data_IF_111208422207
#
_entry.id   IF_111208422207
#
_cell.length_a   1.000
_cell.length_b   1.000
_cell.length_c   1.000
_cell.angle_alpha   90.00
_cell.angle_beta   90.00
_cell.angle_gamma   90.00
#
_symmetry.space_group_name_H-M   'P 1'
#
loop_
_entity.id
_entity.type
_entity.pdbx_description
1 polymer ?
#
# COMPACT_ATOMS: atom_id res chain seq x y z
N UNK A 1 27.25 1.01 -31.95
CA UNK A 1 25.52 1.21 -31.11
C UNK A 1 26.23 -0.07 -29.80
N UNK A 2 26.72 0.22 -28.95
CA UNK A 2 26.81 -0.54 -27.63
C UNK A 2 25.62 -1.02 -27.19
N UNK A 3 24.34 -2.15 -27.26
CA UNK A 3 23.34 -2.40 -26.67
C UNK A 3 23.66 -2.39 -24.79
N UNK A 4 23.43 -1.13 -24.06
CA UNK A 4 23.40 -1.31 -22.93
C UNK A 4 22.32 -2.23 -22.22
N UNK A 5 23.33 -3.08 -21.55
CA UNK A 5 22.76 -4.06 -20.35
C UNK A 5 21.59 -3.58 -19.95
N UNK A 6 20.36 -4.23 -19.55
CA UNK A 6 19.51 -4.25 -18.64
C UNK A 6 19.61 -5.07 -17.68
N UNK A 7 20.30 -4.14 -16.72
CA UNK A 7 20.11 -5.34 -15.32
C UNK A 7 19.12 -5.44 -14.64
N UNK A 8 18.85 -6.65 -14.52
CA UNK A 8 17.53 -7.40 -13.65
C UNK A 8 17.50 -7.01 -12.34
N UNK A 9 16.01 -6.27 -11.55
CA UNK A 9 15.95 -6.14 -10.17
C UNK A 9 16.40 -7.26 -9.53
N UNK A 10 17.44 -6.54 -8.09
CA UNK A 10 17.24 -7.52 -6.82
C UNK A 10 15.88 -8.54 -6.88
N UNK A 11 14.51 -8.70 -6.85
CA UNK A 11 13.69 -9.61 -6.73
C UNK A 11 13.42 -10.87 -7.61
N UNK A 12 14.19 -10.37 -8.56
CA UNK A 12 14.23 -10.88 -10.07
C UNK A 12 14.29 -12.39 -9.83
N UNK A 13 13.72 -13.63 -9.27
CA UNK A 13 14.14 -15.18 -9.28
C UNK A 13 13.63 -15.60 -10.48
N UNK A 14 14.56 -16.26 -11.24
CA UNK A 14 14.66 -16.70 -12.69
C UNK A 14 13.36 -18.18 -12.27
N UNK A 15 12.50 -18.54 -12.75
CA UNK A 15 11.51 -19.33 -12.93
C UNK A 15 12.37 -20.39 -12.61
N UNK A 16 11.53 -21.42 -11.64
CA UNK A 16 12.28 -23.13 -12.05
C UNK A 16 11.32 -23.25 -12.73
N UNK A 17 11.75 -23.93 -13.43
CA UNK A 17 11.09 -25.29 -15.19
C UNK A 17 9.87 -26.28 -14.15
N UNK A 18 8.68 -25.48 -14.99
CA UNK A 18 7.79 -26.47 -14.22
C UNK A 18 7.84 -28.33 -14.71
N UNK A 19 8.11 -29.04 -13.19
CA UNK A 19 8.45 -30.04 -13.45
C UNK A 19 6.65 -30.70 -13.14
N UNK A 20 6.15 -31.38 -13.95
CA UNK A 20 4.83 -31.99 -13.78
C UNK A 20 4.67 -33.36 -12.96
N UNK A 21 4.35 -33.06 -11.63
CA UNK A 21 4.02 -34.58 -11.42
C UNK A 21 2.43 -34.90 -11.16
N UNK A 22 1.94 -35.58 -11.93
CA UNK A 22 0.47 -36.05 -11.62
C UNK A 22 0.61 -37.06 -10.47
N UNK A 23 -0.12 -37.03 -9.04
CA UNK A 23 -0.72 -37.39 -8.79
C UNK A 23 -2.32 -37.62 -8.10
N UNK A 24 -2.93 -38.49 -8.54
CA UNK A 24 -4.32 -38.66 -8.54
C UNK A 24 -4.64 -39.63 -7.49
N UNK A 25 -4.72 -39.70 -6.28
CA UNK A 25 -5.36 -40.87 -5.44
C UNK A 25 -6.28 -39.81 -4.98
N UNK A 26 -7.77 -41.20 -5.60
CA UNK A 26 -9.06 -41.24 -5.27
C UNK A 26 -8.72 -42.46 -4.20
N UNK A 27 -9.83 -42.28 -3.13
CA UNK A 27 -10.42 -43.15 -2.40
C UNK A 27 -11.76 -42.60 -1.55
N UNK A 28 -12.67 -43.55 -2.37
CA UNK A 28 -13.65 -43.92 -1.93
C UNK A 28 -13.82 -44.50 -0.89
N UNK A 29 -14.59 -44.53 0.29
CA UNK A 29 -15.42 -45.46 1.14
C UNK A 29 -16.78 -45.14 1.44
N UNK A 30 -17.67 -46.00 0.98
CA UNK A 30 -18.78 -45.95 1.75
C UNK A 30 -18.66 -46.63 2.82
N UNK A 31 -20.13 -45.89 3.79
CA UNK A 31 -20.78 -46.53 5.00
C UNK A 31 -21.35 -45.96 6.11
N UNK A 32 -22.09 -45.83 6.08
CA UNK A 32 -23.14 -45.29 7.43
C UNK A 32 -23.48 -43.86 7.87
N UNK A 33 -24.73 -43.92 8.16
CA UNK A 33 -26.03 -43.06 8.23
C UNK A 33 -25.78 -42.70 9.35
N UNK A 34 -25.47 -41.86 10.23
CA UNK A 34 -26.21 -41.43 11.62
C UNK A 34 -26.40 -40.05 11.86
N UNK A 35 -27.92 -39.60 12.04
CA UNK A 35 -28.07 -38.20 11.79
C UNK A 35 -27.83 -37.43 13.25
N UNK A 36 -26.99 -36.93 13.39
CA UNK A 36 -26.50 -36.23 14.48
C UNK A 36 -26.28 -34.74 13.89
N UNK A 37 -27.57 -33.65 14.55
CA UNK A 37 -27.69 -32.15 14.08
C UNK A 37 -26.15 -32.14 14.80
N UNK A 38 -24.95 -31.65 14.05
CA UNK A 38 -24.52 -30.73 14.15
C UNK A 38 -24.42 -29.13 13.92
N UNK A 39 -24.90 -28.61 14.89
CA UNK A 39 -24.77 -26.69 15.12
C UNK A 39 -23.39 -26.89 14.47
N UNK A 40 -23.09 -26.62 13.19
CA UNK A 40 -21.89 -25.60 12.94
C UNK A 40 -22.23 -24.24 13.20
N UNK A 41 -21.78 -23.89 15.21
CA UNK A 41 -21.16 -22.43 15.50
C UNK A 41 -20.33 -22.04 14.65
N UNK A 42 -20.58 -21.14 13.74
CA UNK A 42 -19.84 -19.99 12.77
C UNK A 42 -19.37 -19.27 13.93
N UNK A 43 -18.48 -19.38 14.33
CA UNK A 43 -18.03 -18.25 15.28
C UNK A 43 -17.81 -16.91 14.41
N UNK A 44 -18.59 -16.14 14.42
CA UNK A 44 -18.45 -14.64 13.71
C UNK A 44 -16.86 -14.36 14.52
N UNK A 45 -16.42 -13.93 13.86
CA UNK A 45 -14.78 -13.33 13.76
C UNK A 45 -14.96 -12.26 15.03
N UNK A 46 -13.85 -12.73 15.39
CA UNK A 46 -13.84 -11.98 17.03
C UNK A 46 -13.22 -10.78 16.44
N UNK A 47 -14.19 -9.46 16.30
CA UNK A 47 -13.33 -7.89 16.18
C UNK A 47 -12.42 -7.80 16.56
N UNK A 48 -10.68 -8.12 16.44
CA UNK A 48 -9.58 -7.52 16.54
C UNK A 48 -9.96 -6.45 17.85
N UNK A 49 -9.33 -6.43 18.92
CA UNK A 49 -9.15 -5.37 20.13
C UNK A 49 -8.23 -4.17 19.31
N UNK A 50 -8.82 -3.07 19.64
CA UNK A 50 -7.65 -1.66 19.19
C UNK A 50 -7.60 -1.63 20.41
N UNK A 51 -5.95 -1.25 20.03
CA UNK A 51 -4.83 -1.11 21.56
C UNK A 51 -4.39 0.23 21.49
N UNK A 52 -3.64 0.79 22.11
CA UNK A 52 -3.31 2.47 21.73
C UNK A 52 -1.93 1.78 23.47
N UNK A 53 -0.59 1.87 22.48
CA UNK A 53 0.59 1.93 23.59
C UNK A 53 0.80 3.45 23.46
N UNK A 54 1.66 3.92 24.51
CA UNK A 54 2.77 5.09 24.49
C UNK A 54 3.77 4.89 25.03
N UNK A 55 5.03 5.24 24.36
CA UNK A 55 6.31 4.96 25.04
C UNK A 55 7.24 6.05 24.17
N UNK A 56 7.87 6.58 25.17
CA UNK A 56 9.63 7.93 24.63
C UNK A 56 8.60 8.96 23.92
N UNK A 57 7.28 9.18 23.90
CA UNK A 57 6.57 10.18 23.13
C UNK A 57 6.28 9.63 21.79
N UNK A 58 6.15 8.63 21.74
CA UNK A 58 5.70 7.85 20.40
C UNK A 58 4.31 6.96 21.18
N UNK A 59 3.15 7.84 20.40
CA UNK A 59 1.90 6.81 20.90
C UNK A 59 1.77 5.82 19.55
N UNK A 60 1.43 4.28 19.95
CA UNK A 60 1.40 3.71 19.04
C UNK A 60 0.12 2.86 18.52
N UNK A 61 -1.15 2.73 17.64
CA UNK A 61 -1.88 1.45 17.61
C UNK A 61 -1.39 0.15 17.34
N UNK A 62 -2.17 -0.89 17.80
CA UNK A 62 -2.10 -2.24 17.58
C UNK A 62 -3.56 -2.48 16.84
N UNK A 63 -3.70 -3.70 16.62
CA UNK A 63 -4.99 -4.41 15.93
C UNK A 63 -5.12 -5.87 16.39
N UNK A 64 -5.04 -6.38 17.50
CA UNK A 64 -5.06 -7.67 18.03
C UNK A 64 -3.90 -8.22 18.01
N UNK A 65 -2.57 -7.55 18.00
CA UNK A 65 -1.60 -8.62 17.82
C UNK A 65 -0.27 -6.95 18.47
N UNK A 66 0.62 -7.56 18.94
CA UNK A 66 1.80 -6.97 19.27
C UNK A 66 2.65 -6.10 18.38
N UNK A 67 2.34 -6.35 16.91
CA UNK A 67 2.60 -5.78 15.67
C UNK A 67 2.10 -4.28 16.16
N UNK A 68 2.84 -3.25 15.70
CA UNK A 68 2.73 -1.52 15.08
C UNK A 68 1.95 -1.25 14.18
N UNK A 69 0.57 -1.46 14.19
CA UNK A 69 0.12 -0.81 12.90
C UNK A 69 0.23 0.81 12.35
N UNK A 70 0.17 1.57 13.15
CA UNK A 70 0.85 2.80 13.27
C UNK A 70 1.27 3.68 14.53
N UNK A 71 1.60 4.71 14.26
CA UNK A 71 3.12 5.45 15.26
C UNK A 71 2.80 6.95 14.78
N UNK A 72 2.49 7.82 15.86
CA UNK A 72 2.29 8.71 15.92
C UNK A 72 3.74 9.68 17.11
N UNK A 73 4.06 10.47 16.60
CA UNK A 73 4.84 11.82 17.69
C UNK A 73 3.94 12.58 18.25
N UNK A 74 3.88 12.38 20.03
CA UNK A 74 3.12 13.32 20.84
C UNK A 74 3.99 15.17 20.39
N UNK A 75 4.86 15.33 20.03
CA UNK A 75 5.30 16.21 19.90
C UNK A 75 5.21 16.59 18.57
N UNK A 76 5.46 16.04 17.48
CA UNK A 76 4.70 16.41 16.60
C UNK A 76 3.77 15.43 15.36
N UNK A 77 2.37 15.21 15.70
CA UNK A 77 1.20 14.27 15.12
C UNK A 77 1.52 14.35 13.44
N UNK A 78 1.60 15.27 12.89
CA UNK A 78 1.84 15.07 11.28
C UNK A 78 3.24 14.54 10.98
N UNK A 79 4.08 14.49 11.73
CA UNK A 79 5.57 13.65 11.04
C UNK A 79 5.08 12.28 10.67
N UNK A 80 5.77 11.32 9.65
CA UNK A 80 5.77 10.08 9.45
C UNK A 80 6.83 9.15 9.70
N UNK A 81 6.25 8.70 11.04
CA UNK A 81 6.99 8.17 12.30
C UNK A 81 7.78 6.59 11.20
N UNK A 82 6.94 5.69 10.46
CA UNK A 82 6.70 4.54 10.23
C UNK A 82 7.52 4.84 8.76
N UNK A 83 8.79 4.07 8.45
CA UNK A 83 9.52 3.97 6.53
C UNK A 83 8.40 3.80 5.87
N UNK A 84 7.79 2.80 6.21
CA UNK A 84 6.85 2.39 4.90
C UNK A 84 5.68 3.73 4.39
N UNK A 85 5.35 4.02 5.64
CA UNK A 85 4.71 5.24 4.64
C UNK A 85 5.32 6.71 4.48
N UNK A 86 6.63 6.46 5.08
CA UNK A 86 7.34 7.71 3.99
C UNK A 86 7.72 7.01 2.52
N UNK A 87 7.92 5.76 2.64
CA UNK A 87 8.24 5.39 1.13
C UNK A 87 7.26 5.25 0.41
N UNK A 88 5.86 5.55 0.73
CA UNK A 88 4.87 5.74 0.06
C UNK A 88 4.42 6.61 0.06
N UNK A 89 5.30 8.01 0.56
CA UNK A 89 5.22 8.97 -0.50
C UNK A 89 6.34 9.23 -1.65
N UNK A 90 6.97 8.13 -2.05
CA UNK A 90 7.83 8.71 -3.06
C UNK A 90 6.94 8.59 -4.34
N UNK A 91 5.89 8.67 -4.61
CA UNK A 91 4.79 9.10 -5.83
C UNK A 91 4.89 10.56 -6.08
N UNK A 92 5.24 11.19 -5.32
CA UNK A 92 5.51 12.64 -5.54
C UNK A 92 6.60 13.06 -6.33
N UNK A 93 7.72 12.19 -6.47
CA UNK A 93 8.56 12.41 -7.77
C UNK A 93 8.07 12.23 -8.86
N UNK A 94 6.74 11.58 -8.94
CA UNK A 94 5.95 11.50 -10.22
C UNK A 94 5.24 12.43 -10.37
N UNK A 95 4.32 12.59 -9.13
CA UNK A 95 2.85 13.21 -9.31
C UNK A 95 2.93 14.60 -7.56
N UNK A 96 3.95 15.41 -8.08
CA UNK A 96 3.47 16.66 -6.89
C UNK A 96 3.01 17.37 -6.53
N UNK A 97 1.82 17.63 -7.28
CA UNK A 97 0.84 17.94 -7.49
C UNK A 97 -0.81 17.43 -7.08
N UNK A 98 -1.40 16.07 -6.43
CA UNK A 98 -2.45 15.28 -6.31
C UNK A 98 -3.20 16.25 -6.23
N UNK A 99 -4.62 16.32 -6.91
CA UNK A 99 -5.55 16.72 -6.18
C UNK A 99 -6.70 16.16 -5.46
N UNK A 100 -6.89 14.81 -5.38
CA UNK A 100 -7.83 14.12 -4.86
C UNK A 100 -6.72 12.70 -4.98
N UNK A 101 -6.36 12.43 -3.53
CA UNK A 101 -5.65 11.20 -3.13
C UNK A 101 -7.31 11.04 -1.78
N UNK A 102 -7.24 9.26 -2.25
CA UNK A 102 -8.11 8.21 -2.16
C UNK A 102 -7.09 7.26 -1.16
N UNK A 103 -7.34 7.08 0.25
CA UNK A 103 -6.88 5.97 1.06
C UNK A 103 -7.61 4.60 1.62
N UNK A 104 -6.74 3.61 1.24
CA UNK A 104 -7.66 2.21 1.67
C UNK A 104 -7.05 2.04 2.63
N UNK A 105 -7.72 1.72 4.04
CA UNK A 105 -7.03 1.88 5.17
C UNK A 105 -6.57 3.43 6.20
N UNK A 106 -7.32 3.41 7.23
CA UNK A 106 -6.73 5.02 8.83
C UNK A 106 -5.61 4.19 9.38
N UNK A 107 -6.10 3.32 9.89
CA UNK A 107 -4.90 2.97 11.16
C UNK A 107 -5.06 4.19 12.21
N UNK A 108 -3.92 4.56 12.53
CA UNK A 108 -3.46 5.67 13.05
C UNK A 108 -3.71 7.14 12.62
N UNK A 109 -3.69 7.18 11.22
CA UNK A 109 -4.05 8.47 10.43
C UNK A 109 -2.81 9.02 9.83
N UNK A 110 -1.29 8.51 9.80
CA UNK A 110 -0.49 9.04 9.61
C UNK A 110 -0.13 9.82 8.06
N UNK A 111 -0.87 8.71 6.97
CA UNK A 111 -0.34 9.16 5.75
C UNK A 111 -1.81 10.16 5.50
N UNK A 112 -2.90 10.11 5.90
CA UNK A 112 -3.96 11.45 5.82
C UNK A 112 -3.90 12.65 6.76
N UNK A 113 -3.03 12.58 7.75
CA UNK A 113 -2.87 14.02 8.16
C UNK A 113 -1.37 14.64 7.99
N UNK A 114 -0.73 13.91 7.19
CA UNK A 114 0.55 14.09 6.49
C UNK A 114 -0.22 14.95 5.08
N UNK A 115 -1.39 14.57 4.33
CA UNK A 115 -1.28 15.03 3.32
C UNK A 115 -1.73 16.44 3.46
N UNK A 116 -3.24 15.90 4.21
CA UNK A 116 -3.99 17.14 4.85
C UNK A 116 -3.39 18.23 5.56
N UNK A 117 -2.06 17.71 6.18
CA UNK A 117 -1.06 18.95 6.25
C UNK A 117 -0.43 20.02 5.70
N UNK A 118 -0.02 18.86 4.55
CA UNK A 118 1.39 19.56 3.71
C UNK A 118 0.92 19.58 2.44
N UNK A 119 -0.47 19.47 1.92
CA UNK A 119 -1.26 19.88 0.58
C UNK A 119 -1.97 19.98 0.85
N UNK A 120 -2.68 21.62 0.60
CA UNK A 120 -3.43 22.22 0.78
C UNK A 120 -4.52 22.20 0.01
N UNK A 121 -4.46 22.17 -1.23
CA UNK A 121 -4.54 22.04 -1.93
C UNK A 121 -5.81 20.73 -2.84
N UNK A 122 -4.90 19.91 -1.64
CA UNK A 122 -5.48 18.35 -1.89
C UNK A 122 -6.59 18.08 -1.28
N UNK A 123 -7.49 17.47 -1.83
CA UNK A 123 -8.77 16.53 -1.44
C UNK A 123 -8.82 15.31 -0.87
N UNK A 124 -8.62 14.74 0.01
CA UNK A 124 -8.00 13.37 0.77
C UNK A 124 -9.75 12.39 1.05
N UNK A 125 -9.96 11.20 0.66
CA UNK A 125 -11.12 10.66 1.08
C UNK A 125 -10.61 9.49 1.79
N UNK A 126 -10.65 9.50 2.69
CA UNK A 126 -10.11 7.72 3.49
C UNK A 126 -11.16 6.67 3.80
N UNK A 127 -11.04 5.38 3.43
CA UNK A 127 -11.85 4.36 3.66
C UNK A 127 -11.54 3.63 4.80
N UNK A 128 -11.87 3.42 5.98
CA UNK A 128 -11.66 2.27 7.13
C UNK A 128 -13.27 1.62 7.57
N UNK A 129 -12.70 0.47 7.36
CA UNK A 129 -14.12 -1.28 7.35
C UNK A 129 -14.06 -0.59 9.23
N UNK A 130 -13.53 -0.83 9.96
CA UNK A 130 -13.35 -0.40 11.24
C UNK A 130 -14.04 0.34 12.17
N UNK A 131 -14.94 0.86 12.26
CA UNK A 131 -15.48 2.32 12.89
C UNK A 131 -15.14 2.54 14.38
N UNK A 132 -14.53 1.33 14.95
CA UNK A 132 -13.49 1.47 16.39
C UNK A 132 -12.26 2.12 15.88
N UNK A 133 -11.47 1.74 14.67
CA UNK A 133 -10.61 2.42 14.20
C UNK A 133 -10.45 4.25 14.06
N UNK A 134 -11.49 4.36 13.25
CA UNK A 134 -11.37 5.54 13.36
C UNK A 134 -11.96 6.53 14.78
N UNK A 135 -12.71 5.70 15.46
CA UNK A 135 -12.98 6.25 16.71
C UNK A 135 -11.85 6.78 17.69
N UNK A 136 -10.76 5.54 17.50
CA UNK A 136 -9.49 5.66 18.09
C UNK A 136 -8.83 6.99 17.35
N UNK A 137 -8.40 6.15 16.14
CA UNK A 137 -8.05 7.45 15.13
C UNK A 137 -8.45 8.94 15.71
N UNK A 138 -9.05 9.37 15.90
CA UNK A 138 -10.01 10.65 16.01
C UNK A 138 -9.35 10.92 17.69
N UNK A 139 -9.79 10.36 18.65
CA UNK A 139 -9.71 10.35 19.67
C UNK A 139 -8.42 10.43 20.47
N UNK A 140 -7.45 9.53 19.57
CA UNK A 140 -5.99 9.49 20.56
C UNK A 140 -4.98 10.23 19.16
N UNK A 141 -4.99 9.92 18.02
CA UNK A 141 -3.78 10.34 17.13
C UNK A 141 -4.41 11.31 16.17
N UNK A 142 -5.05 12.20 17.10
CA UNK A 142 -5.23 13.40 16.49
C UNK A 142 -5.88 13.64 14.78
N UNK A 143 -6.50 12.59 14.11
CA UNK A 143 -7.33 12.52 13.09
C UNK A 143 -8.09 14.38 12.88
N UNK A 144 -8.11 14.73 12.05
CA UNK A 144 -8.91 16.40 12.11
C UNK A 144 -10.31 15.68 11.75
N UNK A 145 -11.46 16.24 12.08
CA UNK A 145 -12.62 16.38 11.70
C UNK A 145 -12.76 16.20 10.33
N UNK A 146 -14.07 15.85 9.64
CA UNK A 146 -14.18 16.29 8.59
C UNK A 146 -14.58 17.67 7.93
N UNK A 147 -14.23 17.84 6.59
CA UNK A 147 -14.13 19.20 6.03
C UNK A 147 -14.69 19.09 4.79
N UNK A 148 -14.53 20.18 4.01
CA UNK A 148 -14.24 20.45 2.59
C UNK A 148 -13.11 19.95 2.19
N UNK A 149 -11.88 19.53 2.49
CA UNK A 149 -10.94 19.41 2.20
C UNK A 149 -10.36 17.22 2.39
N UNK A 150 -11.09 17.02 3.57
CA UNK A 150 -10.99 15.49 4.53
C UNK A 150 -12.31 14.84 4.62
N UNK A 151 -12.36 13.45 4.37
CA UNK A 151 -13.51 12.69 4.40
C UNK A 151 -12.93 11.44 4.75
N UNK A 152 -13.87 10.84 6.00
CA UNK A 152 -13.07 9.61 6.53
C UNK A 152 -14.71 8.92 6.58
N UNK A 153 -14.86 7.98 5.87
CA UNK A 153 -15.85 6.69 5.47
C UNK A 153 -15.41 5.59 5.91
N UNK A 154 -16.56 5.28 6.95
CA UNK A 154 -16.68 3.60 7.34
C UNK A 154 -17.11 2.82 5.88
N UNK A 155 -16.57 1.78 6.12
CA UNK A 155 -16.90 0.77 4.58
C UNK A 155 -15.94 0.10 3.95
N UNK A 156 -16.34 -0.97 3.41
CA UNK A 156 -15.00 -1.72 2.79
C UNK A 156 -14.31 -1.09 1.21
N UNK A 157 -13.00 -1.47 1.70
CA UNK A 157 -11.80 -0.36 0.54
C UNK A 157 -12.43 -0.84 -1.28
N UNK A 158 -12.21 -2.21 -0.67
CA UNK A 158 -12.58 -2.84 -2.27
C UNK A 158 -13.80 -2.31 -3.01
N UNK A 159 -15.09 -2.69 -1.99
CA UNK A 159 -16.16 -2.19 -2.39
C UNK A 159 -16.18 -0.81 -3.02
N UNK A 160 -15.81 0.17 -2.44
CA UNK A 160 -15.46 1.62 -2.49
C UNK A 160 -14.73 1.94 -3.71
N UNK A 161 -13.96 1.35 -4.00
CA UNK A 161 -13.34 1.51 -5.36
C UNK A 161 -14.08 1.23 -6.78
N UNK A 162 -14.69 -0.13 -6.38
CA UNK A 162 -15.22 -0.64 -7.65
C UNK A 162 -16.44 0.73 -7.93
N UNK A 163 -16.82 1.02 -6.89
CA UNK A 163 -18.28 1.94 -7.01
C UNK A 163 -17.81 3.48 -7.36
N UNK A 164 -16.75 4.07 -7.57
CA UNK A 164 -15.75 5.31 -8.13
C UNK A 164 -15.13 5.35 -8.84
N UNK A 165 -15.52 5.05 -10.21
CA UNK A 165 -14.39 5.23 -11.48
C UNK A 165 -13.99 6.41 -11.76
N UNK A 166 -12.66 6.77 -12.15
CA UNK A 166 -11.96 8.10 -12.28
C UNK A 166 -12.26 9.12 -11.15
N UNK A 167 -12.12 8.66 -10.08
CA UNK A 167 -12.17 9.33 -8.75
C UNK A 167 -11.00 10.37 -8.25
N UNK A 168 -9.84 9.64 -8.10
CA UNK A 168 -8.93 10.34 -7.87
C UNK A 168 -7.72 10.20 -8.82
N UNK A 169 -6.48 11.10 -8.67
CA UNK A 169 -5.07 11.12 -8.98
C UNK A 169 -4.00 9.93 -8.29
N UNK A 170 -4.40 9.79 -6.90
CA UNK A 170 -3.77 8.91 -6.40
C UNK A 170 -4.86 7.98 -5.42
N UNK A 171 -4.37 6.60 -5.37
CA UNK A 171 -4.98 5.63 -4.99
C UNK A 171 -4.33 5.03 -4.30
N UNK A 172 -4.18 5.08 -2.80
CA UNK A 172 -2.87 4.47 -1.92
C UNK A 172 -3.63 3.37 -0.80
N UNK A 173 -3.08 2.09 -1.10
CA UNK A 173 -3.54 1.36 0.19
C UNK A 173 -2.26 0.93 0.96
N UNK A 174 -3.12 0.74 2.57
CA UNK A 174 -2.36 0.64 3.15
C UNK A 174 -3.39 -0.46 4.23
N UNK A 175 -3.90 -1.82 4.03
CA UNK A 175 -4.72 -2.51 4.44
C UNK A 175 -4.42 -3.97 4.94
N UNK A 176 -4.10 -4.12 6.24
CA UNK A 176 -3.45 -5.05 7.29
C UNK A 176 -4.42 -5.68 8.21
N UNK A 177 -4.65 -6.59 8.41
CA UNK A 177 -5.42 -6.66 9.87
C UNK A 177 -5.02 -7.00 10.91
N UNK A 178 -3.62 -6.88 10.79
CA UNK A 178 -2.69 -7.42 12.11
C UNK A 178 -1.47 -8.48 12.13
N UNK A 179 -1.90 -8.82 11.33
CA UNK A 179 -1.58 -10.21 11.02
C UNK A 179 -0.96 -10.69 9.27
N UNK A 180 -1.84 -9.91 8.21
CA UNK A 180 -1.81 -10.06 6.84
C UNK A 180 -2.37 -9.25 6.53
N UNK A 181 -1.88 -8.71 4.65
CA UNK A 181 -2.58 -8.59 4.05
C UNK A 181 -4.25 -8.62 3.71
N UNK A 182 -5.46 -7.73 4.01
CA UNK A 182 -6.30 -7.98 3.76
C UNK A 182 -6.44 -8.90 1.76
N UNK A 183 -7.46 -10.12 2.21
CA UNK A 183 -6.87 -10.86 1.14
C UNK A 183 -7.71 -10.35 -0.54
N UNK A 184 -9.04 -9.20 -0.11
CA UNK A 184 -10.36 -8.24 -0.26
C UNK A 184 -9.17 -7.69 -1.78
N UNK A 185 -8.16 -6.88 -1.24
CA UNK A 185 -7.68 -5.35 -1.62
C UNK A 185 -6.17 -6.07 -2.56
N UNK A 186 -6.16 -7.68 -2.66
CA UNK A 186 -4.93 -7.91 -3.60
C UNK A 186 -5.69 -8.71 -4.24
N UNK A 187 -6.35 -9.07 -4.59
CA UNK A 187 -7.58 -9.14 -5.50
C UNK A 187 -7.05 -8.78 -7.40
N UNK A 188 -6.83 -9.89 -8.46
CA UNK A 188 -7.00 -9.05 -9.36
C UNK A 188 -8.12 -8.16 -9.73
N UNK A 189 -9.19 -8.59 -9.59
CA UNK A 189 -10.68 -7.85 -9.16
C UNK A 189 -10.57 -6.54 -8.91
N UNK A 190 -9.84 -6.63 -7.59
CA UNK A 190 -9.53 -5.30 -7.13
C UNK A 190 -8.55 -4.55 -7.64
N UNK A 191 -7.24 -4.59 -8.21
CA UNK A 191 -6.58 -4.08 -9.20
C UNK A 191 -7.01 -3.57 -10.45
N UNK A 192 -8.17 -4.41 -10.91
CA UNK A 192 -8.69 -3.97 -12.01
C UNK A 192 -9.88 -2.67 -12.12
N UNK A 193 -10.09 -2.33 -10.45
CA UNK A 193 -10.90 -1.84 -10.07
C UNK A 193 -10.52 -0.38 -9.92
N UNK A 194 -9.34 -0.81 -9.33
CA UNK A 194 -8.13 0.29 -8.94
C UNK A 194 -7.56 0.91 -9.92
N UNK A 195 -7.40 0.72 -11.31
CA UNK A 195 -6.99 1.18 -12.57
C UNK A 195 -7.65 1.71 -13.20
N UNK A 196 -9.49 1.49 -13.07
CA UNK A 196 -10.56 1.68 -13.00
C UNK A 196 -10.74 3.53 -12.05
N UNK A 197 -10.74 3.35 -11.09
CA UNK A 197 -10.77 4.78 -10.30
C UNK A 197 -9.65 5.51 -10.07
N UNK A 198 -8.62 5.61 -10.93
CA UNK A 198 -7.69 6.41 -11.37
C UNK A 198 -7.93 7.08 -12.38
N UNK A 199 -7.85 8.36 -12.45
CA UNK A 199 -7.85 9.18 -13.63
C UNK A 199 -6.47 8.96 -14.78
N UNK A 200 -6.73 9.64 -15.70
CA UNK A 200 -5.68 8.92 -16.58
C UNK A 200 -3.85 9.12 -16.51
N UNK A 201 -4.04 9.90 -15.48
CA UNK A 201 -2.65 10.10 -15.29
C UNK A 201 -2.46 9.90 -13.48
N UNK A 202 -3.22 8.85 -13.37
CA UNK A 202 -3.33 8.37 -11.63
C UNK A 202 -2.14 7.50 -11.49
N UNK A 203 -2.11 7.21 -10.21
CA UNK A 203 -1.16 6.58 -9.43
C UNK A 203 -1.92 5.82 -8.65
N UNK A 204 -1.32 4.38 -8.29
CA UNK A 204 -1.99 3.76 -7.56
C UNK A 204 -0.25 3.16 -6.99
N UNK A 205 -0.32 2.98 -4.92
CA UNK A 205 0.58 3.71 -4.12
C UNK A 205 0.11 2.30 -3.31
N UNK A 206 0.38 0.73 -3.13
CA UNK A 206 0.29 -0.08 -2.53
C UNK A 206 1.41 -0.65 -1.66
N UNK A 207 1.02 -0.53 0.03
CA UNK A 207 2.23 -1.46 0.67
C UNK A 207 2.04 -2.58 0.98
N UNK A 208 3.17 -3.43 0.32
CA UNK A 208 3.17 -4.65 0.11
C UNK A 208 4.49 -5.09 1.32
N UNK A 209 4.55 -6.41 1.96
CA UNK A 209 5.44 -6.54 2.34
C UNK A 209 6.24 -7.89 1.55
N UNK A 210 7.49 -7.57 1.48
CA UNK A 210 8.80 -8.06 0.80
C UNK A 210 8.88 -10.21 0.70
N UNK A 211 8.55 -10.02 2.06
CA UNK A 211 8.61 -11.08 3.20
C UNK A 211 7.55 -12.03 2.95
N UNK A 212 6.60 -11.82 2.36
CA UNK A 212 5.33 -12.04 1.91
C UNK A 212 5.05 -13.38 0.95
N UNK A 213 5.20 -14.83 1.24
CA UNK A 213 5.01 -15.73 -0.01
C UNK A 213 4.12 -15.56 -1.24
N UNK A 214 3.21 -14.25 -0.93
CA UNK A 214 2.71 -13.87 -2.09
C UNK A 214 3.03 -12.58 -2.65
N UNK A 215 3.88 -12.54 -2.27
CA UNK A 215 4.69 -10.78 -3.03
C UNK A 215 4.95 -11.12 -4.40
N UNK A 216 5.31 -11.73 -4.66
CA UNK A 216 5.36 -12.12 -6.29
C UNK A 216 4.55 -12.20 -6.95
N UNK A 217 3.20 -12.67 -6.15
CA UNK A 217 2.17 -13.24 -7.37
C UNK A 217 1.63 -12.01 -7.01
N UNK A 218 1.25 -10.73 -6.10
CA UNK A 218 0.48 -9.57 -5.81
C UNK A 218 1.31 -8.59 -7.21
N UNK A 219 2.34 -8.96 -6.60
CA UNK A 219 3.22 -7.87 -8.29
C UNK A 219 2.64 -8.27 -9.62
N UNK A 220 2.83 -9.41 -9.53
CA UNK A 220 2.31 -9.77 -10.94
C UNK A 220 0.46 -9.58 -11.41
N UNK A 221 0.50 -9.72 -10.15
CA UNK A 221 -1.59 -8.91 -10.93
C UNK A 221 -1.74 -7.26 -11.23
N UNK A 222 -0.58 -6.46 -10.26
CA UNK A 222 -0.55 -5.20 -10.10
C UNK A 222 0.02 -4.85 -12.30
N UNK A 223 1.15 -5.98 -12.43
CA UNK A 223 1.81 -5.68 -13.50
C UNK A 223 0.76 -6.30 -14.73
N UNK A 224 -0.37 -7.21 -14.65
CA UNK A 224 -0.99 -7.48 -15.73
C UNK A 224 -2.01 -6.30 -15.80
N UNK A 225 -2.27 -5.18 -15.18
CA UNK A 225 -3.15 -4.43 -15.11
C UNK A 225 -2.58 -2.71 -15.10
N UNK A 226 -1.24 -2.61 -15.04
CA UNK A 226 -1.04 -1.16 -15.09
C UNK A 226 0.02 -0.91 -15.64
N UNK A 227 0.22 0.19 -16.71
CA UNK A 227 1.04 0.55 -17.54
C UNK A 227 2.19 0.12 -17.59
N UNK A 228 2.76 0.45 -16.06
CA UNK A 228 4.13 0.75 -15.18
C UNK A 228 4.09 0.14 -14.32
N UNK A 229 5.29 -0.16 -13.47
CA UNK A 229 5.23 -0.43 -12.14
C UNK A 229 6.71 -0.04 -11.35
N UNK A 230 6.90 0.84 -10.45
CA UNK A 230 7.81 0.90 -10.05
C UNK A 230 7.94 0.61 -8.33
N UNK A 231 9.01 -0.47 -7.64
CA UNK A 231 9.25 -0.46 -6.59
C UNK A 231 10.09 0.40 -5.60
N UNK A 232 9.67 0.97 -4.59
CA UNK A 232 10.49 1.65 -3.87
C UNK A 232 10.20 1.17 -2.06
N UNK A 233 11.49 0.18 -1.74
CA UNK A 233 12.08 0.00 -0.88
C UNK A 233 12.06 0.56 0.56
N UNK A 234 10.91 0.62 1.97
CA UNK A 234 10.90 1.41 2.57
C UNK A 234 12.57 0.57 3.57
N UNK A 235 12.55 -0.59 3.58
CA UNK A 235 14.56 -0.85 4.73
C UNK A 235 14.53 -1.73 3.53
N UNK A 236 15.52 -2.59 3.97
CA UNK A 236 16.26 -3.84 3.35
C UNK A 236 15.44 -5.14 2.82
N UNK A 237 14.94 -5.04 4.87
CA UNK A 237 13.76 -6.10 4.85
C UNK A 237 12.43 -5.79 5.03
N UNK A 238 11.21 -6.08 4.81
CA UNK A 238 10.04 -5.45 5.02
C UNK A 238 9.56 -4.89 3.84
N UNK A 239 8.83 -3.60 3.99
CA UNK A 239 7.85 -2.88 3.25
C UNK A 239 8.39 -2.53 2.15
N UNK A 240 7.75 -2.51 0.99
CA UNK A 240 8.13 -2.02 -0.16
C UNK A 240 6.68 -1.23 -0.34
N UNK A 241 6.85 -0.11 -1.04
CA UNK A 241 5.97 0.86 -1.61
C UNK A 241 5.52 0.76 -2.64
N UNK A 242 4.56 0.04 -3.53
CA UNK A 242 4.72 -0.18 -4.68
C UNK A 242 3.99 0.87 -5.56
N UNK A 243 4.29 1.22 -6.66
CA UNK A 243 3.65 2.56 -7.21
C UNK A 243 3.33 1.92 -8.67
N UNK A 244 1.98 1.93 -9.07
CA UNK A 244 1.62 1.64 -10.58
C UNK A 244 0.83 2.52 -10.87
N UNK A 245 1.44 2.99 -12.30
CA UNK A 245 1.02 3.66 -12.79
C UNK A 245 -0.50 3.72 -13.97
N UNK A 246 -1.15 4.12 -14.03
CA UNK A 246 -2.31 4.19 -14.85
C UNK A 246 -1.71 4.00 -16.88
N UNK A 247 -0.83 5.21 -16.73
CA UNK A 247 -0.21 5.69 -18.25
C UNK A 247 1.46 5.91 -17.68
N UNK A 248 2.01 5.07 -18.41
CA UNK A 248 3.69 5.25 -18.01
C UNK A 248 4.07 6.24 -17.42
N UNK A 249 5.21 6.61 -17.19
CA UNK A 249 5.85 8.09 -16.21
C UNK A 249 6.54 8.14 -17.57
N UNK A 250 6.98 7.28 -18.48
CA UNK A 250 8.01 7.47 -19.36
C UNK A 250 9.38 6.72 -18.83
N UNK A 251 10.70 7.38 -18.84
CA UNK A 251 12.05 6.86 -19.04
C UNK A 251 12.52 8.29 -17.73
N UNK A 252 12.26 8.51 -16.35
CA UNK A 252 12.97 9.23 -15.85
C UNK A 252 14.74 9.23 -15.86
N UNK A 253 15.36 10.00 -16.34
CA UNK A 253 16.47 10.24 -15.90
C UNK A 253 16.64 10.08 -14.24
N UNK A 254 18.08 9.74 -13.79
CA UNK A 254 18.30 9.91 -12.50
C UNK A 254 18.68 11.10 -12.26
N UNK A 255 18.73 11.31 -13.04
CA UNK A 255 19.52 13.09 -12.46
C UNK A 255 18.54 13.78 -11.65
N UNK A 256 17.52 13.75 -13.07
CA UNK A 256 16.09 14.89 -13.00
C UNK A 256 15.41 14.01 -11.80
N UNK A 257 15.17 12.82 -11.16
CA UNK A 257 14.70 12.18 -10.20
C UNK A 257 15.34 12.74 -8.89
N UNK A 258 16.73 12.94 -8.81
CA UNK A 258 17.22 13.55 -7.70
C UNK A 258 17.62 15.03 -7.70
N UNK A 259 17.39 15.44 -8.45
CA UNK A 259 16.73 16.94 -8.59
C UNK A 259 15.47 17.15 -7.62
N UNK A 260 14.67 16.47 -8.66
CA UNK A 260 13.12 16.34 -7.86
C UNK A 260 13.07 15.96 -6.36
N UNK A 261 14.12 15.19 -5.60
CA UNK A 261 14.08 14.63 -4.64
C UNK A 261 14.99 15.44 -3.38
N UNK A 262 15.12 16.06 -3.74
CA UNK A 262 15.96 17.63 -3.38
C UNK A 262 15.27 18.28 -2.83
N UNK A 263 14.42 18.99 -4.03
CA UNK A 263 13.23 20.02 -3.79
C UNK A 263 12.38 19.94 -2.44
N UNK A 264 11.92 18.17 -3.02
CA UNK A 264 10.71 17.49 -2.21
C UNK A 264 11.34 17.27 -0.72
N UNK A 265 12.54 16.87 -0.71
CA UNK A 265 13.52 16.54 0.94
C UNK A 265 12.82 18.15 1.74
N UNK A 266 13.93 19.29 0.70
CA UNK A 266 13.53 20.95 1.52
C UNK A 266 12.50 20.91 2.16
N UNK A 267 11.41 20.41 1.27
CA UNK A 267 9.98 21.14 1.63
C UNK A 267 9.37 19.99 2.29
N UNK A 268 9.14 18.72 2.44
CA UNK A 268 8.47 18.29 3.72
C UNK A 268 9.49 16.86 4.74
N UNK A 269 10.69 17.26 4.15
CA UNK A 269 11.76 16.54 5.25
C UNK A 269 11.79 14.90 5.12
N UNK A 270 11.57 14.67 4.16
CA UNK A 270 11.62 13.07 3.77
C UNK A 270 12.61 12.72 3.04
N UNK A 271 12.88 11.43 3.24
CA UNK A 271 14.83 10.83 2.91
C UNK A 271 14.14 10.54 0.74
N UNK A 272 14.05 11.76 0.38
CA UNK A 272 13.30 10.90 -0.78
C UNK A 272 14.92 10.73 -1.81
N UNK A 273 15.87 11.06 -1.74
CA UNK A 273 17.21 10.38 -2.33
C UNK A 273 17.66 9.59 -1.88
N UNK A 274 16.88 8.50 -0.81
CA UNK A 274 17.06 7.20 -0.39
C UNK A 274 15.65 6.65 -1.46
N UNK A 275 14.99 7.32 -1.65
CA UNK A 275 14.02 6.26 -2.26
C UNK A 275 14.12 6.21 -4.14
N UNK A 276 14.95 7.41 -4.24
CA UNK A 276 15.17 7.20 -5.45
C UNK A 276 16.17 5.96 -5.99
N UNK A 277 17.30 6.05 -4.59
CA UNK A 277 18.31 4.66 -4.68
C UNK A 277 18.20 3.40 -4.36
N UNK A 278 16.87 3.65 -3.58
CA UNK A 278 16.02 2.03 -3.81
C UNK A 278 15.20 1.82 -4.85
N UNK A 279 14.54 2.74 -6.14
CA UNK A 279 14.22 2.29 -7.06
C UNK A 279 15.26 1.83 -7.56
N UNK A 280 16.36 2.76 -7.65
CA UNK A 280 17.14 2.02 -8.89
C UNK A 280 18.13 0.88 -8.14
N UNK A 281 17.80 0.41 -7.09
CA UNK A 281 18.48 -0.83 -6.77
C UNK A 281 17.13 -2.25 -7.12
N UNK A 282 15.62 -1.76 -7.13
CA UNK A 282 14.94 -2.69 -6.77
C UNK A 282 13.79 -2.62 -8.84
N UNK A 283 13.94 -1.82 -9.71
CA UNK A 283 13.87 -1.82 -10.94
C UNK A 283 14.64 -1.85 -11.99
N UNK A 284 13.74 -2.33 -13.61
CA UNK A 284 14.49 -2.44 -14.59
C UNK A 284 15.35 -0.94 -14.40
N UNK A 285 16.43 -0.97 -15.37
CA UNK A 285 17.54 0.67 -15.68
C UNK A 285 17.93 0.39 -16.43
N UNK A 286 18.82 1.80 -17.17
CA UNK A 286 20.18 1.82 -17.69
C UNK A 286 20.91 2.60 -16.65
N UNK A 287 21.93 3.10 -17.27
CA UNK A 287 23.23 3.59 -16.63
C UNK A 287 22.38 5.03 -15.77
N UNK A 288 21.55 5.62 -17.19
CA UNK A 288 21.44 6.92 -16.95
C UNK A 288 19.71 7.14 -16.50
N UNK A 289 18.79 6.22 -16.74
CA UNK A 289 17.17 5.99 -16.54
C UNK A 289 16.82 4.74 -15.95
N UNK A 290 15.65 5.24 -15.31
CA UNK A 290 14.08 4.19 -14.98
C UNK A 290 13.90 3.63 -15.97
N UNK A 291 13.86 2.92 -15.82
CA UNK A 291 12.64 2.04 -17.30
C UNK A 291 11.40 0.99 -16.84
N UNK A 292 10.59 2.29 -16.46
CA UNK A 292 9.33 1.60 -15.91
C UNK A 292 8.44 1.85 -17.02
#
# INVERSE_FOLDING_TARGET
VTESAIEKPLFYRPRPARLHSRVVIAVLILGGILLGKWKLGLRKPRKASVEVSEQDGVRSLHLGSETVQSSMKLADPYELVLSYTRAMMAFLLFRPQPRHVVMIGLGGGSLTKFIYRYFPDTRTTTIESESGVVAVARQYFQVPADDERLSVEIGEGGAWVAAHPECCDVLMVDGYDGIEQVSEICSADFYANAHAALTDDGVLVVNLWNSDLRFDAYLQRIENVFAAVVCVPAEKRGNVAVMAFKRSPGQPRWDDLRSAARALHSRYGLEFLKFVEGMRSQNPRSASRLLA
#
